data_IF_396961604933
#
_entry.id   IF_396961604933
#
_cell.length_a   1.000
_cell.length_b   1.000
_cell.length_c   1.000
_cell.angle_alpha   90.00
_cell.angle_beta   90.00
_cell.angle_gamma   90.00
#
_symmetry.space_group_name_H-M   'P 1'
#
loop_
_entity.id
_entity.type
_entity.pdbx_description
1 polymer ?
#
# COMPACT_ATOMS: atom_id res chain seq x y z
N UNK A 1 3.31 -12.31 -10.83
CA UNK A 1 2.33 -12.59 -9.70
C UNK A 1 2.75 -11.29 -8.89
N UNK A 2 1.62 -10.24 -8.22
CA UNK A 2 2.35 -8.81 -8.38
C UNK A 2 1.80 -9.61 -6.68
N UNK A 3 3.34 -8.42 -6.00
CA UNK A 3 3.66 -8.73 -4.19
C UNK A 3 2.30 -8.86 -3.32
N UNK A 4 1.35 -8.04 -4.10
CA UNK A 4 0.04 -8.27 -3.25
C UNK A 4 -0.65 -9.81 -3.02
N UNK A 5 -1.00 -9.98 -4.69
CA UNK A 5 -1.32 -11.68 -4.44
C UNK A 5 -0.86 -12.63 -3.81
N UNK A 6 0.38 -12.66 -4.02
CA UNK A 6 1.27 -13.32 -3.18
C UNK A 6 0.94 -13.05 -1.74
N UNK A 7 1.04 -11.89 -1.31
CA UNK A 7 0.93 -11.53 0.97
C UNK A 7 -0.82 -12.32 0.73
N UNK A 8 -1.64 -11.81 -0.21
CA UNK A 8 -2.90 -12.35 0.22
C UNK A 8 -3.23 -13.58 0.16
N UNK A 9 -2.73 -14.50 -1.13
CA UNK A 9 -2.46 -16.08 -0.92
C UNK A 9 -1.72 -16.40 0.55
N UNK A 10 -0.99 -16.12 0.90
CA UNK A 10 0.17 -16.33 2.00
C UNK A 10 -0.72 -16.26 3.43
N UNK A 11 -1.31 -14.88 3.77
CA UNK A 11 -2.28 -14.76 4.90
C UNK A 11 -3.79 -15.25 4.60
N UNK A 12 -4.25 -15.59 3.75
CA UNK A 12 -5.31 -16.94 3.23
C UNK A 12 -5.08 -18.30 3.47
N UNK A 13 -3.54 -18.47 3.39
CA UNK A 13 -3.35 -20.05 3.91
C UNK A 13 -3.15 -19.90 5.56
N UNK A 14 -2.66 -18.88 6.03
CA UNK A 14 -2.85 -19.26 7.30
C UNK A 14 -3.64 -19.26 8.61
N UNK A 15 -4.53 -18.04 7.83
CA UNK A 15 -5.81 -17.61 8.04
C UNK A 15 -6.87 -19.09 7.50
N UNK A 16 -6.83 -19.38 6.98
CA UNK A 16 -7.62 -20.93 6.43
C UNK A 16 -7.69 -22.20 7.45
N UNK A 17 -6.02 -22.28 7.84
CA UNK A 17 -5.55 -23.21 8.06
C UNK A 17 -5.91 -23.08 9.86
N UNK A 18 -5.55 -22.39 10.41
CA UNK A 18 -6.18 -21.94 11.46
C UNK A 18 -7.81 -22.05 11.64
N UNK A 19 -8.41 -21.41 10.85
CA UNK A 19 -9.87 -21.06 11.07
C UNK A 19 -10.45 -22.47 11.02
N UNK A 20 -9.89 -23.16 9.55
CA UNK A 20 -10.41 -24.76 9.43
C UNK A 20 -9.98 -26.05 10.59
N UNK A 21 -9.07 -25.56 11.56
CA UNK A 21 -8.69 -26.34 12.17
C UNK A 21 -9.92 -25.92 13.08
N UNK A 22 -9.77 -25.16 13.65
CA UNK A 22 -10.58 -24.51 14.45
C UNK A 22 -12.36 -24.66 14.41
N UNK A 23 -12.97 -24.73 13.30
CA UNK A 23 -14.15 -25.53 13.28
C UNK A 23 -13.96 -27.25 13.22
N UNK A 24 -12.85 -27.71 12.69
CA UNK A 24 -12.53 -28.85 13.05
C UNK A 24 -12.73 -29.17 14.51
N UNK A 25 -12.20 -28.72 15.40
CA UNK A 25 -12.11 -29.14 17.08
C UNK A 25 -14.06 -28.45 17.44
N UNK A 26 -14.50 -27.39 16.68
CA UNK A 26 -15.79 -26.96 17.07
C UNK A 26 -16.69 -28.54 16.80
N UNK A 27 -16.50 -28.73 15.34
CA UNK A 27 -17.14 -30.01 14.83
C UNK A 27 -17.36 -30.88 15.61
N UNK A 28 -16.09 -31.29 16.41
CA UNK A 28 -15.68 -32.53 17.28
C UNK A 28 -16.75 -32.67 18.59
N UNK A 29 -17.15 -31.96 18.91
CA UNK A 29 -17.88 -31.25 20.46
C UNK A 29 -19.46 -32.25 19.83
N UNK A 30 -19.84 -32.67 21.34
CA UNK A 30 -21.45 -33.06 21.58
C UNK A 30 -21.83 -31.78 22.76
N UNK A 31 -23.17 -32.54 22.82
CA UNK A 31 -23.94 -31.50 23.83
C UNK A 31 -23.09 -31.51 25.45
N UNK A 32 -22.71 -32.45 25.34
CA UNK A 32 -21.47 -32.32 26.76
C UNK A 32 -19.99 -32.55 26.88
N UNK A 33 -19.61 -32.64 25.58
CA UNK A 33 -18.14 -32.71 25.15
C UNK A 33 -17.81 -31.73 24.60
N UNK A 34 -16.75 -30.87 24.44
CA UNK A 34 -16.00 -29.80 23.46
C UNK A 34 -14.71 -29.99 23.39
N UNK A 35 -14.02 -29.70 22.44
CA UNK A 35 -12.30 -29.66 22.16
C UNK A 35 -11.97 -28.37 22.01
N UNK A 36 -12.49 -26.92 22.31
CA UNK A 36 -12.13 -25.86 22.46
C UNK A 36 -13.27 -24.76 24.01
N UNK A 37 -12.22 -24.96 24.48
CA UNK A 37 -12.02 -24.15 26.23
C UNK A 37 -12.63 -22.90 26.35
N UNK A 38 -13.19 -22.47 26.64
CA UNK A 38 -13.38 -21.00 27.18
C UNK A 38 -13.00 -20.44 29.01
N UNK A 39 -12.41 -19.82 29.29
CA UNK A 39 -11.56 -19.66 30.81
C UNK A 39 -13.05 -19.28 31.48
N UNK A 40 -13.97 -18.76 31.07
CA UNK A 40 -15.18 -17.99 31.31
C UNK A 40 -16.34 -19.09 31.43
N UNK A 41 -16.31 -19.62 30.27
CA UNK A 41 -17.61 -20.22 30.46
C UNK A 41 -17.54 -21.69 29.71
N UNK A 42 -16.70 -22.35 29.95
CA UNK A 42 -16.04 -23.32 29.87
C UNK A 42 -15.92 -24.37 28.09
N UNK A 43 -16.58 -24.17 27.54
CA UNK A 43 -16.97 -23.84 26.37
C UNK A 43 -17.06 -22.48 25.54
N UNK A 44 -16.07 -22.62 24.36
CA UNK A 44 -16.00 -21.76 23.63
C UNK A 44 -17.11 -21.70 22.29
N UNK A 45 -17.91 -22.87 22.04
CA UNK A 45 -18.42 -22.86 20.73
C UNK A 45 -19.35 -21.70 20.46
N UNK A 46 -19.94 -21.26 21.63
CA UNK A 46 -20.76 -19.99 21.23
C UNK A 46 -20.06 -18.72 20.49
N UNK A 47 -18.34 -18.19 21.14
CA UNK A 47 -17.72 -17.02 21.15
C UNK A 47 -16.82 -17.33 19.60
N UNK A 48 -16.25 -18.51 19.22
CA UNK A 48 -15.13 -18.59 18.25
C UNK A 48 -15.56 -17.86 17.06
N UNK A 49 -16.56 -17.15 16.69
CA UNK A 49 -16.97 -16.48 15.33
C UNK A 49 -16.39 -14.52 16.21
N UNK A 50 -16.84 -14.57 17.31
CA UNK A 50 -16.90 -13.05 17.59
C UNK A 50 -15.22 -13.00 18.04
N UNK A 51 -14.88 -14.21 18.68
CA UNK A 51 -12.66 -14.27 18.74
C UNK A 51 -12.68 -13.86 17.44
N UNK A 52 -13.13 -14.15 16.40
CA UNK A 52 -12.14 -13.55 14.76
C UNK A 52 -11.90 -14.94 14.12
N UNK A 53 -12.57 -16.12 14.69
CA UNK A 53 -12.59 -17.34 13.47
C UNK A 53 -13.48 -17.38 12.91
N UNK A 54 -14.47 -16.65 12.73
CA UNK A 54 -15.87 -16.93 11.20
C UNK A 54 -15.34 -17.18 9.99
N UNK A 55 -15.81 -17.43 9.18
CA UNK A 55 -15.64 -17.34 7.77
C UNK A 55 -15.71 -16.31 7.44
N UNK A 56 -14.87 -16.20 6.36
CA UNK A 56 -14.46 -14.60 5.45
C UNK A 56 -15.49 -15.04 4.39
N UNK A 57 -16.62 -13.68 4.57
CA UNK A 57 -17.29 -13.68 4.00
C UNK A 57 -16.52 -12.43 2.49
N UNK A 58 -16.84 -13.63 2.03
CA UNK A 58 -16.10 -12.87 0.56
C UNK A 58 -17.09 -12.16 -0.55
N UNK A 59 -18.47 -12.05 -0.05
CA UNK A 59 -19.41 -11.55 -1.07
C UNK A 59 -19.32 -9.95 -0.41
N UNK A 60 -18.53 -9.50 0.73
CA UNK A 60 -18.11 -7.75 0.91
C UNK A 60 -16.88 -7.64 0.85
N UNK A 61 -16.84 -6.46 0.33
CA UNK A 61 -15.55 -5.64 1.35
C UNK A 61 -15.49 -5.87 2.88
N UNK A 62 -14.54 -6.96 3.41
CA UNK A 62 -14.21 -6.75 4.89
C UNK A 62 -13.50 -5.43 5.13
N UNK A 63 -14.31 -4.64 5.93
CA UNK A 63 -13.59 -3.69 6.71
C UNK A 63 -12.33 -3.85 6.85
N UNK A 64 -11.24 -2.85 6.35
CA UNK A 64 -9.82 -2.40 7.05
C UNK A 64 -9.56 -3.02 8.11
N UNK A 65 -9.66 -4.06 8.40
CA UNK A 65 -9.20 -4.26 9.83
C UNK A 65 -7.61 -3.45 9.76
N UNK A 66 -7.50 -2.76 10.63
CA UNK A 66 -6.52 -2.39 10.44
C UNK A 66 -5.09 -2.82 11.27
N UNK A 67 -4.79 -3.95 10.44
CA UNK A 67 -3.49 -4.91 10.77
C UNK A 67 -2.56 -4.06 11.32
N UNK A 68 -2.56 -4.40 13.01
CA UNK A 68 -1.40 -3.57 13.52
C UNK A 68 -0.08 -4.19 13.87
N UNK A 69 0.99 -3.37 13.77
CA UNK A 69 2.61 -4.09 14.46
C UNK A 69 2.31 -5.01 16.04
N UNK A 70 1.03 -5.01 16.18
CA UNK A 70 0.44 -6.04 17.30
C UNK A 70 0.28 -7.15 17.07
N UNK A 71 -0.22 -7.37 15.57
CA UNK A 71 -0.80 -8.85 15.08
C UNK A 71 0.24 -9.16 14.22
N UNK A 72 1.10 -8.40 13.42
CA UNK A 72 1.61 -9.11 12.32
C UNK A 72 3.11 -7.66 12.50
N UNK A 73 3.88 -8.67 13.85
CA UNK A 73 5.66 -7.66 14.28
C UNK A 73 6.43 -7.89 12.97
N UNK A 74 7.53 -7.03 13.22
CA UNK A 74 8.32 -6.56 12.41
C UNK A 74 9.46 -8.06 12.70
N UNK A 75 9.42 -9.17 13.48
CA UNK A 75 9.98 -10.60 13.68
C UNK A 75 9.10 -11.63 13.95
N UNK A 76 8.00 -11.36 13.64
CA UNK A 76 6.88 -12.37 14.12
C UNK A 76 5.64 -11.81 14.51
N UNK A 77 4.54 -13.02 14.81
CA UNK A 77 3.17 -12.71 15.10
C UNK A 77 3.21 -12.31 16.83
N UNK A 78 3.17 -11.50 17.12
CA UNK A 78 3.83 -11.01 19.09
C UNK A 78 3.08 -12.42 19.76
N UNK A 79 1.34 -12.07 19.42
CA UNK A 79 0.53 -12.59 20.26
C UNK A 79 0.39 -14.16 19.92
N UNK A 80 1.59 -14.87 19.34
CA UNK A 80 1.42 -16.00 19.51
C UNK A 80 2.42 -16.65 19.92
N UNK A 81 2.60 -16.34 21.29
CA UNK A 81 3.87 -16.78 22.41
C UNK A 81 3.60 -18.02 22.59
N UNK A 82 5.20 -18.63 22.79
CA UNK A 82 4.60 -20.26 23.28
C UNK A 82 3.43 -20.53 24.40
N UNK A 83 2.98 -22.43 24.43
CA UNK A 83 2.47 -22.37 25.22
C UNK A 83 3.17 -23.85 25.65
N UNK A 84 3.30 -23.63 26.86
CA UNK A 84 4.45 -25.36 27.24
C UNK A 84 3.30 -26.29 28.10
N UNK A 85 3.68 -27.13 28.48
CA UNK A 85 3.39 -28.80 28.68
C UNK A 85 2.09 -27.77 29.93
N UNK A 86 0.90 -28.91 29.53
CA UNK A 86 -0.46 -27.90 30.49
C UNK A 86 -0.54 -26.93 30.15
N UNK A 87 -0.03 -25.82 29.62
CA UNK A 87 -0.71 -24.64 29.71
C UNK A 87 -1.77 -24.37 28.36
N UNK A 88 -1.73 -25.46 27.56
CA UNK A 88 -2.59 -25.52 26.14
C UNK A 88 -4.16 -26.41 26.66
N UNK A 89 -4.04 -26.82 27.90
CA UNK A 89 -5.09 -27.91 28.17
C UNK A 89 -6.06 -27.50 28.77
N UNK A 90 -7.13 -27.49 28.06
CA UNK A 90 -8.75 -27.13 28.77
C UNK A 90 -9.21 -28.00 29.75
N UNK A 91 -10.36 -27.99 29.80
CA UNK A 91 -10.87 -28.88 30.94
C UNK A 91 -10.88 -29.97 31.32
N UNK A 92 -10.18 -31.24 31.88
CA UNK A 92 -9.84 -32.89 31.84
C UNK A 92 -11.53 -33.83 31.29
N UNK A 93 -11.25 -34.40 30.50
CA UNK A 93 -12.12 -35.48 29.90
C UNK A 93 -13.18 -34.86 28.89
N UNK A 94 -12.89 -33.34 28.35
CA UNK A 94 -13.63 -32.75 27.50
C UNK A 94 -13.44 -32.98 25.93
N UNK A 95 -11.80 -33.61 25.47
CA UNK A 95 -11.65 -33.70 24.19
C UNK A 95 -11.06 -34.93 24.33
N UNK A 96 -11.97 -35.54 22.95
CA UNK A 96 -10.70 -36.78 23.22
C UNK A 96 -9.90 -36.66 21.89
N UNK A 97 -10.18 -35.48 21.08
CA UNK A 97 -9.48 -35.51 19.42
C UNK A 97 -7.55 -35.34 19.92
N UNK A 98 -7.33 -34.73 20.87
CA UNK A 98 -5.52 -34.90 21.28
C UNK A 98 -6.21 -36.27 22.23
N UNK A 99 -6.53 -37.41 22.65
CA UNK A 99 -6.09 -38.39 22.78
C UNK A 99 -4.73 -39.69 22.15
N UNK A 100 -3.68 -39.86 23.22
CA UNK A 100 -2.78 -40.20 22.15
C UNK A 100 -3.41 -42.02 22.22
N UNK A 101 -3.01 -42.45 21.58
CA UNK A 101 -3.07 -43.91 21.23
C UNK A 101 -2.38 -44.74 20.42
N UNK A 102 -1.18 -45.35 20.86
CA UNK A 102 -0.16 -46.21 20.02
C UNK A 102 -0.90 -46.82 19.34
N UNK A 103 -1.53 -47.90 19.14
CA UNK A 103 -2.82 -48.97 18.72
C UNK A 103 -3.58 -48.09 17.96
N UNK A 104 -3.60 -47.25 16.74
CA UNK A 104 -4.93 -46.33 16.81
C UNK A 104 -5.65 -47.73 15.62
N UNK A 105 -5.20 -48.78 15.22
CA UNK A 105 -5.94 -49.72 14.69
C UNK A 105 -6.46 -50.82 15.58
N UNK A 106 -6.77 -50.50 16.68
CA UNK A 106 -7.51 -51.28 17.39
C UNK A 106 -7.88 -50.29 18.63
N UNK A 107 -7.81 -49.30 18.87
CA UNK A 107 -8.60 -47.97 19.99
C UNK A 107 -8.80 -46.87 19.04
N UNK A 108 -9.54 -45.96 19.75
CA UNK A 108 -10.12 -44.59 19.38
C UNK A 108 -8.71 -43.77 19.59
N UNK A 109 -7.93 -42.92 19.33
CA UNK A 109 -7.18 -41.95 19.46
C UNK A 109 -6.26 -41.86 18.11
N UNK A 110 -4.79 -40.69 18.69
CA UNK A 110 -3.88 -40.95 17.54
C UNK A 110 -2.85 -40.86 18.08
N UNK A 111 -1.62 -41.53 17.28
CA UNK A 111 -0.53 -41.74 17.65
C UNK A 111 0.30 -40.41 17.70
N UNK A 112 0.22 -39.77 18.61
CA UNK A 112 1.08 -38.07 18.38
C UNK A 112 2.05 -37.85 19.55
N UNK A 113 2.71 -38.89 20.02
CA UNK A 113 3.90 -38.93 20.58
C UNK A 113 4.85 -40.64 20.48
N UNK A 114 4.73 -41.41 20.27
CA UNK A 114 5.37 -42.43 20.51
C UNK A 114 6.23 -42.87 18.89
N UNK A 115 6.08 -42.43 17.95
CA UNK A 115 6.65 -42.22 16.71
C UNK A 115 7.50 -41.11 16.25
N UNK A 116 6.61 -39.81 16.40
CA UNK A 116 7.04 -38.61 16.33
C UNK A 116 6.35 -37.48 17.26
N UNK A 117 6.74 -36.82 17.54
CA UNK A 117 5.78 -35.28 17.93
C UNK A 117 5.06 -35.34 17.15
N UNK A 118 3.17 -35.33 17.57
CA UNK A 118 2.22 -34.60 16.37
C UNK A 118 2.61 -33.21 16.31
N UNK A 119 2.35 -33.05 15.24
CA UNK A 119 2.26 -31.28 14.74
C UNK A 119 1.00 -31.17 13.81
N UNK A 120 0.35 -30.27 14.53
CA UNK A 120 -0.96 -29.30 14.15
C UNK A 120 -0.57 -27.97 12.98
N UNK A 121 -1.79 -27.52 11.95
CA UNK A 121 -1.28 -26.70 11.92
C UNK A 121 0.24 -25.82 11.58
N UNK A 122 0.65 -26.49 10.36
CA UNK A 122 1.99 -26.36 9.94
C UNK A 122 3.64 -26.42 10.96
N UNK A 123 2.92 -26.84 12.15
CA UNK A 123 4.06 -27.02 13.50
C UNK A 123 3.41 -26.05 14.70
N UNK A 124 2.77 -25.17 14.22
CA UNK A 124 2.17 -24.05 15.07
C UNK A 124 1.65 -24.55 16.55
N UNK A 125 0.57 -26.05 16.68
CA UNK A 125 0.26 -27.04 17.98
C UNK A 125 1.12 -28.05 17.44
N UNK A 126 1.54 -28.57 18.73
CA UNK A 126 2.59 -29.38 19.28
C UNK A 126 1.75 -30.60 19.81
N UNK A 127 1.74 -31.86 20.27
CA UNK A 127 1.45 -32.55 21.55
C UNK A 127 2.54 -33.09 21.90
N UNK A 128 2.64 -32.46 23.50
CA UNK A 128 3.22 -32.75 24.64
C UNK A 128 3.20 -34.24 25.03
N UNK A 129 2.11 -34.80 25.51
CA UNK A 129 1.17 -36.01 26.67
C UNK A 129 0.09 -35.83 25.86
N UNK A 130 -0.60 -37.33 26.35
CA UNK A 130 -1.95 -37.35 26.44
C UNK A 130 -2.81 -36.18 26.54
N UNK A 131 -3.84 -35.57 25.31
CA UNK A 131 -4.79 -34.92 25.53
C UNK A 131 -3.91 -33.25 26.51
N UNK A 132 -2.81 -33.22 25.67
CA UNK A 132 -1.65 -32.00 26.28
C UNK A 132 -1.12 -31.81 24.90
N UNK A 133 -1.93 -30.46 24.13
CA UNK A 133 -1.18 -29.74 23.22
C UNK A 133 -0.35 -28.10 23.90
N UNK A 134 0.85 -27.94 23.12
CA UNK A 134 1.44 -26.70 23.42
C UNK A 134 1.30 -25.91 21.99
N UNK A 135 1.51 -24.89 22.10
CA UNK A 135 2.07 -23.68 20.80
C UNK A 135 3.48 -23.75 21.24
N UNK A 136 3.83 -23.75 19.55
CA UNK A 136 5.10 -23.03 19.07
C UNK A 136 5.37 -21.30 19.22
N UNK A 137 6.18 -21.17 19.80
CA UNK A 137 6.96 -19.44 19.71
C UNK A 137 6.82 -19.22 18.16
N UNK A 138 5.69 -18.32 17.93
CA UNK A 138 6.07 -17.27 16.59
C UNK A 138 6.20 -16.08 16.69
N UNK A 139 6.03 -15.51 17.63
CA UNK A 139 6.49 -14.10 18.01
C UNK A 139 7.75 -13.43 17.76
N UNK A 140 9.06 -14.59 17.05
CA UNK A 140 10.03 -14.09 16.27
C UNK A 140 10.47 -14.88 15.59
N UNK A 141 9.16 -15.62 14.66
CA UNK A 141 9.40 -16.43 13.75
C UNK A 141 10.61 -16.35 12.66
N UNK A 142 10.81 -14.67 12.68
CA UNK A 142 11.52 -14.01 11.29
C UNK A 142 12.62 -12.62 11.76
N UNK A 143 12.97 -12.88 12.25
CA UNK A 143 14.26 -11.35 12.94
C UNK A 143 14.41 -10.97 11.52
N UNK A 144 15.01 -11.56 10.66
CA UNK A 144 15.40 -10.83 9.66
C UNK A 144 14.49 -10.15 8.35
N UNK A 145 13.06 -10.71 8.64
CA UNK A 145 12.21 -10.73 7.44
C UNK A 145 12.65 -10.80 6.09
N UNK A 146 13.08 -12.13 5.69
CA UNK A 146 13.70 -12.63 4.63
C UNK A 146 13.50 -14.04 4.32
N UNK A 147 12.41 -14.73 5.43
CA UNK A 147 12.86 -16.11 5.39
C UNK A 147 11.31 -16.69 4.44
N UNK A 148 11.56 -18.29 4.22
CA UNK A 148 10.35 -18.94 3.19
C UNK A 148 10.68 -20.38 3.13
N UNK A 149 11.90 -21.09 3.83
CA UNK A 149 11.51 -22.08 4.07
C UNK A 149 10.75 -22.98 5.12
N UNK A 150 10.16 -21.58 6.18
CA UNK A 150 9.12 -22.64 7.01
C UNK A 150 7.65 -21.77 6.61
N UNK A 151 6.57 -22.46 6.76
CA UNK A 151 5.18 -21.97 6.44
C UNK A 151 5.10 -20.86 7.03
N UNK A 152 5.22 -20.95 8.22
CA UNK A 152 4.46 -19.66 9.20
C UNK A 152 5.30 -18.47 9.10
N UNK A 153 6.75 -18.64 8.47
CA UNK A 153 8.11 -17.77 8.41
C UNK A 153 7.50 -16.93 6.64
N UNK A 154 7.37 -18.09 5.87
CA UNK A 154 6.86 -17.55 4.18
C UNK A 154 5.26 -17.01 4.79
N UNK A 155 4.41 -17.32 5.59
CA UNK A 155 2.94 -16.11 5.92
C UNK A 155 3.66 -15.15 6.94
N UNK A 156 4.55 -14.80 7.54
CA UNK A 156 4.66 -13.65 8.32
C UNK A 156 5.69 -12.76 7.55
N UNK A 157 6.29 -13.07 6.63
CA UNK A 157 6.95 -12.61 5.48
C UNK A 157 6.37 -11.55 4.38
N UNK A 158 5.11 -12.43 4.06
CA UNK A 158 4.40 -11.96 3.17
C UNK A 158 3.28 -11.10 3.53
N UNK A 159 2.30 -11.42 5.05
CA UNK A 159 1.76 -10.63 5.24
C UNK A 159 2.47 -9.13 5.99
N UNK A 160 3.63 -9.45 5.94
CA UNK A 160 4.34 -8.23 6.53
C UNK A 160 4.40 -7.75 5.32
N UNK A 161 4.82 -7.41 4.24
CA UNK A 161 4.84 -7.30 3.20
C UNK A 161 3.59 -6.11 2.53
N UNK A 162 2.48 -6.75 2.81
CA UNK A 162 1.38 -5.68 2.88
C UNK A 162 1.22 -4.88 4.05
N UNK A 163 1.80 -4.63 4.74
CA UNK A 163 1.66 -3.41 6.15
C UNK A 163 2.84 -2.72 5.66
N UNK A 164 4.04 -3.22 5.19
CA UNK A 164 5.25 -2.20 4.52
C UNK A 164 4.39 -1.31 3.19
N UNK A 165 3.39 -2.23 2.31
CA UNK A 165 3.35 -1.66 0.87
C UNK A 165 1.91 -0.65 1.18
N UNK A 166 1.72 -0.44 2.74
CA UNK A 166 1.23 0.86 3.06
C UNK A 166 1.63 2.11 2.40
N UNK A 167 1.61 2.56 1.32
CA UNK A 167 1.78 3.40 0.88
C UNK A 167 1.52 4.76 1.78
N UNK A 168 2.24 5.75 1.95
CA UNK A 168 2.08 6.90 3.07
C UNK A 168 1.09 7.40 2.29
N UNK A 169 -0.13 7.46 2.73
CA UNK A 169 -0.97 8.47 1.99
C UNK A 169 -0.87 9.54 2.52
N UNK A 170 -0.52 10.78 1.11
CA UNK A 170 -0.21 11.57 0.85
C UNK A 170 -1.58 12.96 2.14
N UNK A 171 -0.81 13.35 2.66
CA UNK A 171 -1.79 13.69 3.45
C UNK A 171 -2.84 14.50 3.04
N UNK A 172 -4.14 14.84 3.86
CA UNK A 172 -5.06 15.76 3.23
C UNK A 172 -5.12 17.18 3.39
N UNK A 173 -4.43 17.49 3.96
CA UNK A 173 -3.61 18.81 3.89
C UNK A 173 -3.13 18.73 2.58
N UNK A 174 -3.24 19.79 1.43
CA UNK A 174 -2.55 20.45 0.47
C UNK A 174 -1.04 20.64 0.60
N UNK A 175 -0.68 21.22 1.57
CA UNK A 175 0.18 21.75 2.06
C UNK A 175 1.57 21.04 2.84
N UNK A 176 0.34 20.23 3.78
CA UNK A 176 1.69 19.28 4.29
C UNK A 176 1.69 18.23 2.80
N UNK A 177 0.97 17.73 2.21
CA UNK A 177 1.49 16.79 0.68
C UNK A 177 2.09 17.12 0.31
N UNK A 178 2.33 18.93 -0.46
CA UNK A 178 3.10 19.70 -1.05
C UNK A 178 4.94 19.24 -0.65
N UNK A 179 4.59 19.49 1.17
CA UNK A 179 5.74 19.53 1.89
C UNK A 179 6.37 18.18 1.85
N UNK A 180 5.85 17.37 1.51
CA UNK A 180 6.06 15.52 1.65
C UNK A 180 6.45 15.54 0.24
N UNK A 181 6.19 15.78 -1.22
CA UNK A 181 6.37 15.45 -2.41
C UNK A 181 7.78 16.41 -2.84
N UNK A 182 7.80 17.50 -1.61
CA UNK A 182 9.13 18.32 -2.36
C UNK A 182 10.54 17.83 -1.94
N UNK A 183 9.88 16.71 -0.81
CA UNK A 183 11.73 15.84 -0.29
C UNK A 183 11.53 14.75 -1.00
N UNK A 184 10.84 14.04 -1.80
CA UNK A 184 11.21 13.05 -2.72
C UNK A 184 12.65 13.26 -3.97
N UNK A 185 13.38 12.53 -4.41
CA UNK A 185 14.27 12.89 -5.08
C UNK A 185 13.45 12.94 -6.95
N UNK A 186 12.32 12.40 -7.14
CA UNK A 186 11.76 13.08 -8.36
C UNK A 186 11.51 14.64 -8.29
N UNK A 187 11.31 15.18 -7.14
CA UNK A 187 11.05 16.77 -7.59
C UNK A 187 12.15 16.88 -7.99
N UNK A 188 13.45 16.71 -7.35
CA UNK A 188 14.72 17.48 -8.12
C UNK A 188 15.28 16.88 -9.00
N UNK A 189 14.95 15.73 -9.73
CA UNK A 189 14.84 15.44 -11.08
C UNK A 189 14.02 16.05 -11.95
N UNK A 190 12.57 16.51 -11.73
CA UNK A 190 11.82 16.95 -12.32
C UNK A 190 12.42 18.46 -12.73
N UNK A 191 12.61 19.21 -11.79
CA UNK A 191 13.60 20.65 -11.60
C UNK A 191 14.37 20.76 -12.58
N UNK A 192 15.42 19.83 -12.79
CA UNK A 192 16.70 19.34 -13.38
C UNK A 192 15.94 19.32 -14.64
N UNK A 193 14.75 18.59 -15.30
CA UNK A 193 14.29 18.41 -16.89
C UNK A 193 13.65 19.62 -16.94
N UNK A 194 13.23 20.41 -16.32
CA UNK A 194 12.46 21.95 -16.81
C UNK A 194 13.54 22.37 -17.20
N UNK A 195 14.70 22.80 -16.60
CA UNK A 195 15.54 23.62 -16.31
C UNK A 195 16.52 22.96 -17.44
N UNK A 196 16.47 21.67 -18.06
CA UNK A 196 17.18 21.11 -19.27
C UNK A 196 16.52 21.63 -20.39
N UNK A 197 14.82 21.54 -20.47
CA UNK A 197 14.41 21.93 -21.73
C UNK A 197 14.44 23.51 -21.87
N UNK A 198 14.44 24.42 -20.86
CA UNK A 198 14.32 25.79 -21.10
C UNK A 198 16.19 26.37 -21.20
N UNK A 199 17.03 25.38 -21.05
CA UNK A 199 18.16 25.88 -21.70
C UNK A 199 18.44 25.12 -22.87
N UNK A 200 17.52 24.03 -23.91
CA UNK A 200 17.88 23.51 -24.61
C UNK A 200 18.92 22.68 -24.54
N UNK A 201 18.91 22.03 -23.70
CA UNK A 201 19.80 21.17 -23.19
C UNK A 201 19.28 19.50 -23.67
N UNK A 202 20.04 18.66 -24.43
CA UNK A 202 19.55 16.99 -24.08
C UNK A 202 19.57 16.17 -23.23
N UNK A 203 19.87 16.70 -22.16
CA UNK A 203 20.01 15.61 -20.90
C UNK A 203 19.52 16.56 -19.65
N UNK A 204 19.34 15.78 -18.53
CA UNK A 204 19.02 16.17 -16.90
C UNK A 204 20.60 16.15 -16.97
N UNK A 205 21.32 15.01 -17.32
CA UNK A 205 22.89 14.97 -16.34
C UNK A 205 23.27 16.45 -16.96
N UNK A 206 23.25 16.69 -17.85
CA UNK A 206 23.87 18.37 -18.29
C UNK A 206 23.58 19.76 -17.12
N UNK A 207 22.74 19.24 -16.36
CA UNK A 207 22.18 20.32 -15.05
C UNK A 207 23.60 20.10 -14.10
N UNK A 208 24.51 20.12 -13.87
CA UNK A 208 25.39 20.23 -12.81
C UNK A 208 25.15 20.85 -11.43
N UNK A 209 24.13 21.51 -11.05
CA UNK A 209 23.99 21.82 -9.84
C UNK A 209 23.25 20.99 -9.04
N UNK A 210 23.76 21.23 -7.79
CA UNK A 210 23.45 20.16 -6.85
C UNK A 210 21.86 20.05 -6.15
N UNK A 211 21.50 18.67 -6.04
CA UNK A 211 20.02 18.49 -5.65
C UNK A 211 19.53 19.27 -4.36
N UNK A 212 20.48 19.35 -3.35
CA UNK A 212 20.48 20.76 -1.98
C UNK A 212 20.35 22.15 -3.16
N UNK A 213 21.46 23.07 -3.44
CA UNK A 213 21.15 23.94 -4.33
C UNK A 213 19.98 24.31 -4.90
N UNK A 214 19.87 23.21 -5.74
CA UNK A 214 18.28 22.96 -6.43
C UNK A 214 16.99 23.32 -5.57
N UNK A 215 16.69 22.61 -4.44
CA UNK A 215 15.89 22.51 -3.39
C UNK A 215 15.41 23.92 -2.70
N UNK A 216 17.02 24.22 -2.36
CA UNK A 216 16.69 25.50 -1.87
C UNK A 216 16.38 26.85 -2.38
N UNK A 217 16.55 26.57 -3.60
CA UNK A 217 16.38 27.79 -4.63
C UNK A 217 14.89 27.45 -4.97
N UNK A 218 14.26 26.95 -5.41
CA UNK A 218 12.80 26.37 -5.61
C UNK A 218 11.70 26.21 -4.36
N UNK A 219 12.79 25.55 -3.19
CA UNK A 219 11.79 25.69 -2.13
C UNK A 219 12.08 26.21 -0.76
N UNK A 220 13.21 26.50 -0.79
CA UNK A 220 13.53 27.20 0.44
C UNK A 220 14.09 25.77 1.62
N UNK A 221 15.40 26.33 2.47
CA UNK A 221 15.79 25.22 3.33
C UNK A 221 14.98 24.45 4.53
N UNK A 222 13.78 25.26 4.87
CA UNK A 222 12.27 24.96 5.47
C UNK A 222 10.79 24.76 4.24
N UNK A 223 11.15 24.63 3.00
CA UNK A 223 9.93 24.82 2.21
C UNK A 223 9.01 26.04 2.44
N UNK A 224 9.69 27.30 2.76
CA UNK A 224 9.01 28.59 3.27
C UNK A 224 8.65 29.00 2.07
N UNK A 225 8.94 28.63 0.81
CA UNK A 225 7.90 28.85 -0.97
C UNK A 225 6.97 28.28 -1.09
N UNK A 226 6.53 26.98 -0.22
CA UNK A 226 5.52 26.22 -0.93
C UNK A 226 4.19 26.44 -0.37
N UNK A 227 3.75 27.73 0.61
CA UNK A 227 2.79 28.22 1.32
C UNK A 227 2.32 29.23 0.08
N UNK A 228 3.14 29.90 -0.30
CA UNK A 228 2.86 31.11 -1.22
C UNK A 228 2.50 31.01 -2.61
N UNK A 229 3.56 29.37 -2.79
CA UNK A 229 2.89 28.74 -4.31
C UNK A 229 2.13 28.31 -4.69
N UNK A 230 1.01 27.53 -3.33
CA UNK A 230 0.01 26.91 -2.68
C UNK A 230 -1.22 27.82 -2.87
N UNK A 231 -1.05 28.97 -2.24
CA UNK A 231 -1.68 30.03 -2.69
C UNK A 231 -2.08 30.45 -3.87
N UNK A 232 -1.07 30.89 -4.34
CA UNK A 232 -1.18 31.07 -6.18
C UNK A 232 -2.11 29.98 -6.97
N UNK A 233 -1.33 28.72 -6.83
CA UNK A 233 -2.42 27.47 -7.16
C UNK A 233 -3.91 27.70 -7.32
N UNK A 234 -3.75 28.02 -5.75
CA UNK A 234 -5.65 27.70 -5.27
C UNK A 234 -6.35 29.07 -5.76
N UNK A 235 -5.86 30.30 -6.12
CA UNK A 235 -6.10 31.14 -6.27
C UNK A 235 -6.13 31.59 -7.86
N UNK A 236 -5.77 30.42 -8.74
CA UNK A 236 -5.52 30.23 -10.02
C UNK A 236 -6.92 30.39 -10.75
N UNK A 237 -7.71 31.11 -11.85
CA UNK A 237 -8.65 30.60 -11.63
C UNK A 237 -8.92 29.92 -13.77
N UNK A 238 -9.82 28.85 -13.42
CA UNK A 238 -10.14 28.36 -14.95
C UNK A 238 -11.38 28.34 -15.17
N UNK A 239 -11.65 28.47 -16.28
CA UNK A 239 -12.82 28.06 -17.08
C UNK A 239 -13.51 26.59 -16.48
N UNK A 240 -14.47 25.99 -15.80
CA UNK A 240 -15.00 24.81 -16.10
C UNK A 240 -16.47 24.23 -16.79
N UNK A 241 -16.01 23.61 -17.85
CA UNK A 241 -17.01 23.23 -18.47
C UNK A 241 -16.45 23.71 -19.90
N UNK A 242 -17.29 22.74 -21.46
CA UNK A 242 -16.52 22.60 -22.24
C UNK A 242 -17.44 24.03 -23.16
N UNK A 243 -17.64 24.55 -22.97
CA UNK A 243 -18.67 25.79 -23.38
C UNK A 243 -18.34 27.22 -22.52
N UNK A 244 -17.49 27.34 -21.91
CA UNK A 244 -17.29 28.50 -20.82
C UNK A 244 -18.37 29.37 -20.29
N UNK A 245 -19.65 28.21 -20.01
CA UNK A 245 -20.92 28.94 -19.59
C UNK A 245 -20.64 28.92 -18.08
N UNK A 246 -20.17 28.35 -17.49
CA UNK A 246 -19.45 28.33 -16.09
C UNK A 246 -18.85 29.50 -15.70
N UNK A 247 -19.05 30.36 -14.66
CA UNK A 247 -18.02 31.68 -14.15
C UNK A 247 -17.17 31.03 -13.67
N UNK A 248 -15.77 31.49 -14.16
CA UNK A 248 -14.49 31.03 -14.34
C UNK A 248 -14.16 30.50 -12.60
N UNK A 249 -13.81 29.50 -11.99
CA UNK A 249 -13.76 28.65 -10.50
C UNK A 249 -12.47 28.88 -10.40
N UNK A 250 -12.07 29.60 -8.56
CA UNK A 250 -10.48 29.14 -8.10
C UNK A 250 -10.56 27.43 -8.67
N UNK A 251 -8.79 27.22 -8.76
CA UNK A 251 -8.35 26.01 -8.75
C UNK A 251 -8.94 25.32 -7.23
N UNK A 252 -8.59 25.70 -6.51
CA UNK A 252 -8.70 25.42 -4.93
C UNK A 252 -10.57 25.18 -4.87
N UNK A 253 -11.34 25.09 -5.47
CA UNK A 253 -13.14 24.81 -5.71
C UNK A 253 -13.23 23.35 -6.18
N UNK A 254 -12.11 23.23 -7.37
CA UNK A 254 -12.04 21.94 -8.05
C UNK A 254 -11.74 20.59 -6.85
N UNK A 255 -12.97 20.01 -6.57
CA UNK A 255 -12.71 18.60 -5.70
C UNK A 255 -12.46 17.26 -6.18
N UNK A 256 -12.87 17.21 -7.73
CA UNK A 256 -12.96 15.96 -8.64
C UNK A 256 -11.88 15.95 -9.53
N UNK A 257 -11.81 14.81 -10.17
CA UNK A 257 -10.72 14.63 -11.06
C UNK A 257 -11.46 14.91 -12.32
N UNK A 258 -12.19 14.16 -12.89
CA UNK A 258 -13.50 15.06 -14.12
C UNK A 258 -13.38 16.45 -14.31
N UNK A 259 -13.99 17.09 -13.37
CA UNK A 259 -13.38 18.80 -13.22
C UNK A 259 -11.81 18.90 -13.66
N UNK A 260 -10.73 18.80 -12.81
CA UNK A 260 -9.45 18.79 -12.86
C UNK A 260 -9.21 18.82 -14.58
N UNK A 261 -9.59 17.66 -14.81
CA UNK A 261 -9.13 16.75 -16.39
C UNK A 261 -9.43 17.74 -17.45
N UNK A 262 -11.00 18.49 -17.25
CA UNK A 262 -11.70 19.40 -18.33
C UNK A 262 -10.83 20.64 -18.22
N UNK A 263 -10.39 21.38 -16.86
CA UNK A 263 -9.89 22.43 -16.75
C UNK A 263 -8.30 22.59 -17.64
N UNK A 264 -7.56 21.13 -17.63
CA UNK A 264 -6.09 20.88 -18.14
C UNK A 264 -6.52 21.02 -19.89
N UNK A 265 -7.90 19.78 -20.13
CA UNK A 265 -7.93 20.10 -21.39
C UNK A 265 -8.41 21.40 -21.93
N UNK A 266 -9.13 21.84 -21.63
CA UNK A 266 -9.00 23.24 -22.05
C UNK A 266 -7.90 24.40 -21.96
N UNK A 267 -6.92 24.25 -20.88
CA UNK A 267 -5.71 25.03 -20.85
C UNK A 267 -4.90 24.43 -22.05
N UNK A 268 -5.25 23.62 -22.36
CA UNK A 268 -4.04 22.79 -23.35
C UNK A 268 -4.64 23.33 -25.10
N UNK A 269 -5.94 23.34 -24.90
CA UNK A 269 -6.51 23.91 -26.12
C UNK A 269 -5.97 25.82 -26.30
N UNK A 270 -6.31 26.19 -25.38
CA UNK A 270 -5.83 27.15 -25.02
C UNK A 270 -4.86 28.11 -26.14
N UNK A 271 -3.54 27.31 -24.75
CA UNK A 271 -2.32 26.68 -25.25
C UNK A 271 -1.46 26.53 -26.87
N UNK A 272 -2.66 25.52 -27.47
CA UNK A 272 -2.41 26.15 -28.93
C UNK A 272 -3.11 27.16 -29.65
N UNK A 273 -3.93 27.37 -29.26
CA UNK A 273 -4.39 28.43 -30.02
C UNK A 273 -3.50 29.93 -29.70
N UNK A 274 -2.67 30.02 -28.65
CA UNK A 274 -2.18 31.16 -28.58
C UNK A 274 -0.37 30.83 -29.11
N UNK A 275 0.05 29.65 -29.24
CA UNK A 275 1.10 29.41 -29.80
C UNK A 275 1.01 29.26 -31.72
N UNK A 276 -0.49 28.92 -32.50
CA UNK A 276 -0.63 28.96 -33.53
C UNK A 276 -0.79 30.78 -33.69
N UNK A 277 -1.41 31.72 -32.74
CA UNK A 277 -1.25 33.02 -32.94
C UNK A 277 0.13 33.51 -32.73
N UNK A 278 0.99 33.21 -32.00
CA UNK A 278 2.26 33.68 -32.04
C UNK A 278 3.36 33.24 -33.08
N UNK A 279 2.94 31.92 -33.33
CA UNK A 279 3.72 31.37 -34.64
C UNK A 279 3.28 32.41 -36.32
N UNK A 280 1.82 32.80 -36.75
CA UNK A 280 1.45 33.73 -37.46
C UNK A 280 2.02 35.13 -37.30
N UNK A 281 1.88 35.87 -35.66
CA UNK A 281 2.98 37.32 -35.77
C UNK A 281 4.45 36.66 -36.57
N UNK A 282 5.19 35.69 -36.08
CA UNK A 282 6.46 35.79 -35.75
C UNK A 282 6.63 35.33 -37.89
N UNK A 283 6.06 35.11 -38.32
CA UNK A 283 5.89 34.33 -40.08
C UNK A 283 5.61 35.89 -40.47
N UNK A 284 4.55 36.67 -40.09
CA UNK A 284 3.73 37.80 -40.70
C UNK A 284 5.22 38.88 -40.37
N UNK A 285 5.94 39.10 -39.56
CA UNK A 285 7.08 39.74 -39.37
C UNK A 285 8.60 39.58 -39.99
N UNK A 286 8.65 37.81 -40.18
CA UNK A 286 9.73 37.65 -41.03
C UNK A 286 9.13 37.69 -42.84
N UNK A 287 7.89 38.14 -43.24
CA UNK A 287 7.81 38.60 -44.29
C UNK A 287 7.82 39.66 -44.96
N UNK A 288 7.46 41.04 -43.60
CA UNK A 288 7.85 42.14 -43.76
C UNK A 288 9.43 42.49 -43.75
N UNK A 289 10.27 41.89 -43.14
CA UNK A 289 11.39 42.14 -43.12
C UNK A 289 11.91 41.84 -44.78
N UNK A 290 11.29 40.63 -45.04
CA UNK A 290 11.97 40.28 -46.72
C UNK A 290 11.45 41.34 -47.70
N UNK A 291 9.89 42.18 -47.28
CA UNK A 291 9.16 43.02 -48.22
C UNK A 291 10.72 44.27 -48.21
N UNK A 292 10.40 44.88 -46.79
CA UNK A 292 11.60 45.89 -46.36
C UNK A 292 12.87 45.55 -47.09
N UNK A 293 13.92 44.31 -47.43
CA UNK A 293 14.83 44.29 -48.16
C UNK A 293 15.07 44.14 -49.53
N UNK A 294 13.80 43.58 -50.02
CA UNK A 294 13.38 44.17 -51.58
C UNK A 294 13.23 45.08 -51.93
N UNK A 295 12.63 46.20 -51.12
CA UNK A 295 12.48 47.75 -51.35
C UNK A 295 13.95 48.42 -51.55
N UNK A 296 14.58 47.74 -50.52
CA UNK A 296 15.84 48.79 -50.09
C UNK A 296 16.84 48.52 -51.44
N UNK A 297 17.00 47.53 -52.04
CA UNK A 297 17.53 46.79 -53.18
C UNK A 297 16.76 47.50 -54.55
N UNK A 298 15.70 47.40 -54.60
CA UNK A 298 14.99 48.46 -56.07
C UNK A 298 15.06 49.74 -55.76
N UNK A 299 15.34 50.30 -54.75
CA UNK A 299 15.62 52.13 -54.84
C UNK A 299 17.34 52.59 -55.33
N UNK A 300 17.98 51.03 -55.02
CA UNK A 300 19.52 51.57 -54.91
C UNK A 300 19.66 51.61 -56.17
N UNK A 301 18.82 50.55 -57.31
CA UNK A 301 18.86 49.85 -58.56
C UNK A 301 18.48 51.32 -59.48
N UNK A 302 17.26 52.03 -59.20
CA UNK A 302 16.74 53.52 -59.75
C UNK A 302 17.59 54.53 -59.45
N UNK A 303 18.63 54.53 -58.58
CA UNK A 303 19.00 55.50 -58.41
C UNK A 303 21.07 55.52 -58.87
N UNK A 304 21.00 54.82 -60.01
CA UNK A 304 22.30 54.17 -60.92
C UNK A 304 22.15 54.81 -62.49
#
# INVERSE_FOLDING_TARGET
>A
LSSDLQAAAAAGEGAGTITGFTKLLLTTSTNTKYCLGDANTGNSEADVDSKGCSDPDYTKPTPAHKLTEQDIGPTGFPKLKALTTGEGQGAGNMCGFFKHQATTHSSAGLDITTAKPGKFLYGLIKAHNDNDVGRENQSAINPAGKGTTDVWRRIHTQARSILILQTPTLSKDRLQALKELAKQPAATTEIKRQIAIQQNKKSVSDITESDANLRKRYFDDNNDKLPAFLEHINNLKAPIGVDQSNPAATLKTIDSTAAADQVLEFSIYQLKQKLKQATAIVNQHATRIKESETDETCEKRQRR
#
